data_IF_076160079133
#
_entry.id   IF_076160079133
#
_cell.length_a   1.000
_cell.length_b   1.000
_cell.length_c   1.000
_cell.angle_alpha   90.00
_cell.angle_beta   90.00
_cell.angle_gamma   90.00
#
_symmetry.space_group_name_H-M   'P 1'
#
loop_
_entity.id
_entity.type
_entity.pdbx_description
1 polymer ?
#
# COMPACT_ATOMS: atom_id res chain seq x y z
N UNK A 1 -21.66 5.62 -2.02
CA UNK A 1 -21.15 5.71 -0.60
C UNK A 1 -20.98 4.48 -0.36
N UNK A 2 -21.28 3.23 -1.33
CA UNK A 2 -21.75 2.33 -0.67
C UNK A 2 -20.37 0.72 -0.97
N UNK A 3 -19.57 1.42 -2.13
CA UNK A 3 -18.48 0.36 -2.43
C UNK A 3 -17.60 0.53 -1.68
N UNK A 4 -17.28 1.38 -0.37
CA UNK A 4 -16.22 0.96 0.43
C UNK A 4 -16.04 0.08 1.11
N UNK A 5 -17.30 -0.57 1.64
CA UNK A 5 -17.29 -1.19 2.19
C UNK A 5 -17.47 -2.95 2.04
N UNK A 6 -17.69 -2.99 0.73
CA UNK A 6 -17.17 -3.87 -0.15
C UNK A 6 -15.54 -4.33 -0.27
N UNK A 7 -15.03 -3.18 -0.63
CA UNK A 7 -13.55 -3.08 -0.36
C UNK A 7 -12.87 -3.61 0.57
N UNK A 8 -13.50 -3.27 1.93
CA UNK A 8 -13.38 -3.48 3.08
C UNK A 8 -13.43 -4.58 3.21
N UNK A 9 -14.62 -5.90 3.21
CA UNK A 9 -14.64 -6.80 3.25
C UNK A 9 -13.58 -7.42 2.23
N UNK A 10 -13.43 -7.14 1.51
CA UNK A 10 -12.46 -8.03 0.62
C UNK A 10 -10.71 -7.89 1.00
N UNK A 11 -11.01 -6.77 1.36
CA UNK A 11 -9.03 -6.71 2.43
C UNK A 11 -8.99 -7.58 3.47
N UNK A 12 -10.00 -7.68 4.29
CA UNK A 12 -10.31 -8.97 5.45
C UNK A 12 -10.41 -10.02 5.08
N UNK A 13 -11.23 -10.45 4.20
CA UNK A 13 -11.67 -11.98 3.77
C UNK A 13 -10.44 -12.17 2.11
N UNK A 14 -9.64 -11.85 2.19
CA UNK A 14 -9.09 -11.98 1.14
C UNK A 14 -8.95 -13.31 0.95
N UNK A 15 -8.85 -14.67 1.26
CA UNK A 15 -8.21 -15.77 1.15
C UNK A 15 -9.88 -16.28 0.56
N UNK A 16 -10.59 -15.92 0.89
CA UNK A 16 -11.93 -16.61 1.27
C UNK A 16 -12.76 -15.95 -1.09
N UNK A 17 -12.25 -14.74 -1.02
CA UNK A 17 -12.30 -14.31 -2.51
C UNK A 17 -11.26 -14.91 -3.28
N UNK A 18 -10.13 -15.30 -2.93
CA UNK A 18 -9.26 -16.07 -3.94
C UNK A 18 -9.78 -17.19 -4.20
N UNK A 19 -10.42 -17.95 -3.17
CA UNK A 19 -10.50 -19.36 -3.45
C UNK A 19 -11.81 -19.32 -4.45
N UNK A 20 -13.13 -18.10 -4.42
CA UNK A 20 -13.69 -18.07 -5.48
C UNK A 20 -13.73 -17.62 -6.51
N UNK A 21 -12.53 -17.43 -7.04
CA UNK A 21 -12.08 -17.31 -8.30
C UNK A 21 -12.57 -18.00 -9.47
N UNK A 22 -13.21 -16.93 -10.21
CA UNK A 22 -13.68 -18.35 -11.66
C UNK A 22 -13.04 -17.93 -12.29
N UNK A 23 -11.97 -16.96 -12.44
CA UNK A 23 -10.66 -17.33 -13.83
C UNK A 23 -9.22 -18.07 -13.17
N UNK A 24 -9.63 -18.72 -11.97
CA UNK A 24 -7.95 -19.57 -11.42
C UNK A 24 -7.64 -20.30 -12.47
N UNK A 25 -7.97 -20.88 -13.95
CA UNK A 25 -7.20 -21.46 -14.90
C UNK A 25 -6.81 -20.57 -15.82
N UNK A 26 -6.72 -19.34 -15.42
CA UNK A 26 -6.37 -18.43 -16.10
C UNK A 26 -5.86 -17.52 -15.62
N UNK A 27 -4.44 -17.42 -15.01
CA UNK A 27 -3.54 -16.85 -14.51
C UNK A 27 -3.27 -15.46 -15.01
N UNK A 28 -3.24 -15.51 -16.22
CA UNK A 28 -2.80 -13.76 -17.29
C UNK A 28 -4.49 -13.19 -16.88
N UNK A 29 -5.40 -13.31 -16.21
CA UNK A 29 -6.28 -12.48 -16.21
C UNK A 29 -6.27 -11.28 -14.40
N UNK A 30 -5.10 -11.85 -14.11
CA UNK A 30 -5.07 -11.33 -12.67
C UNK A 30 -5.93 -11.54 -11.55
N UNK A 31 -7.10 -12.49 -11.78
CA UNK A 31 -8.38 -12.63 -10.91
C UNK A 31 -8.18 -12.27 -9.40
N UNK A 32 -7.01 -12.71 -8.28
CA UNK A 32 -6.70 -12.18 -7.27
C UNK A 32 -8.16 -11.82 -6.17
N UNK A 33 -8.80 -12.60 -6.74
CA UNK A 33 -10.24 -12.45 -6.21
C UNK A 33 -10.85 -10.98 -6.43
N UNK A 34 -10.72 -10.34 -6.98
CA UNK A 34 -11.04 -9.21 -7.35
C UNK A 34 -12.46 -9.47 -8.57
N UNK A 35 -12.16 -10.31 -8.97
CA UNK A 35 -13.40 -10.87 -10.16
C UNK A 35 -15.05 -11.03 -8.84
N UNK A 36 -15.30 -11.73 -8.05
CA UNK A 36 -16.27 -11.89 -7.01
C UNK A 36 -16.25 -10.42 -6.59
N UNK A 37 -15.44 -9.69 -5.80
CA UNK A 37 -15.70 -8.33 -5.54
C UNK A 37 -16.20 -7.25 -6.56
N UNK A 38 -16.05 -7.95 -8.09
CA UNK A 38 -16.85 -6.75 -8.93
C UNK A 38 -17.98 -7.63 -8.65
N UNK A 39 -18.24 -8.77 -8.81
CA UNK A 39 -19.53 -9.39 -9.00
C UNK A 39 -20.47 -8.68 -7.86
N UNK A 40 -20.14 -8.68 -6.60
CA UNK A 40 -20.47 -8.27 -5.37
C UNK A 40 -21.50 -6.31 -5.69
N UNK A 41 -19.93 -5.60 -6.21
CA UNK A 41 -20.33 -4.72 -6.82
C UNK A 41 -21.78 -4.18 -7.57
N UNK A 42 -21.47 -5.06 -8.52
CA UNK A 42 -22.55 -4.93 -9.77
C UNK A 42 -23.75 -5.38 -9.40
N UNK A 43 -24.04 -6.56 -8.55
CA UNK A 43 -25.42 -6.85 -8.03
C UNK A 43 -25.69 -5.52 -7.20
N UNK A 44 -25.22 -5.28 -6.37
CA UNK A 44 -25.76 -3.78 -5.73
C UNK A 44 -26.01 -2.80 -6.32
N UNK A 45 -25.25 -2.51 -7.42
CA UNK A 45 -25.64 -1.52 -8.09
C UNK A 45 -27.02 -1.88 -8.98
N UNK A 46 -27.19 -3.17 -9.73
CA UNK A 46 -28.32 -3.41 -10.36
C UNK A 46 -29.81 -3.67 -9.02
N UNK A 47 -29.19 -3.99 -8.23
CA UNK A 47 -30.58 -3.50 -6.90
C UNK A 47 -30.67 -2.44 -6.29
N UNK A 48 -29.81 -0.88 -6.45
CA UNK A 48 -29.82 -0.17 -6.17
C UNK A 48 -30.79 1.07 -7.39
N UNK A 49 -30.32 0.40 -8.72
CA UNK A 49 -31.38 0.81 -10.14
C UNK A 49 -32.47 0.64 -9.77
N UNK A 50 -33.07 -0.65 -9.40
CA UNK A 50 -34.33 -1.55 -9.64
C UNK A 50 -34.99 -0.83 -8.45
N UNK A 51 -34.33 -0.48 -7.44
CA UNK A 51 -35.05 0.91 -6.44
C UNK A 51 -35.35 1.95 -6.61
N UNK A 52 -36.59 2.29 -6.91
CA UNK A 52 -37.52 3.47 -7.40
C UNK A 52 -36.33 5.01 -7.05
N UNK A 53 -36.06 5.78 -7.60
CA UNK A 53 -35.42 6.69 -6.97
C UNK A 53 -36.27 7.77 -6.13
N UNK A 54 -37.38 7.67 -5.88
CA UNK A 54 -38.31 8.62 -5.35
C UNK A 54 -38.03 8.48 -3.75
N UNK A 55 -37.41 6.73 -3.19
CA UNK A 55 -36.63 6.98 -2.10
C UNK A 55 -34.94 7.53 -1.69
N UNK A 56 -34.50 7.94 -2.57
CA UNK A 56 -33.59 8.20 -2.27
C UNK A 56 -32.64 9.33 -1.62
N UNK A 57 -34.31 10.39 -1.92
CA UNK A 57 -34.46 12.02 -1.15
C UNK A 57 -34.70 11.99 0.14
N UNK A 58 -35.69 10.82 0.47
CA UNK A 58 -35.70 11.16 1.82
C UNK A 58 -34.58 10.45 3.11
N UNK A 59 -33.80 9.75 2.35
CA UNK A 59 -32.81 9.95 3.74
C UNK A 59 -31.22 10.62 3.17
N UNK A 60 -31.48 11.56 2.33
CA UNK A 60 -30.22 12.57 2.32
C UNK A 60 -30.60 14.00 3.31
N UNK A 61 -31.64 13.35 4.43
CA UNK A 61 -31.13 14.81 5.34
C UNK A 61 -30.96 14.10 6.90
N UNK A 62 -30.22 13.64 6.75
CA UNK A 62 -29.50 13.57 8.57
C UNK A 62 -28.14 14.09 8.29
N UNK A 63 -27.93 15.51 8.23
CA UNK A 63 -26.65 16.00 7.92
C UNK A 63 -26.34 15.83 9.34
N UNK A 64 -25.53 14.36 10.17
CA UNK A 64 -25.01 14.32 11.06
C UNK A 64 -23.49 15.03 11.15
N UNK A 65 -23.41 16.40 11.87
CA UNK A 65 -22.43 17.62 12.42
C UNK A 65 -22.10 16.53 13.23
N UNK A 66 -20.96 15.57 13.06
CA UNK A 66 -20.04 15.09 14.22
C UNK A 66 -18.60 16.11 14.00
N UNK A 67 -18.34 17.12 15.47
CA UNK A 67 -17.34 17.87 15.22
C UNK A 67 -16.47 17.01 15.93
N UNK A 68 -15.66 16.20 15.17
CA UNK A 68 -15.12 14.98 16.11
C UNK A 68 -13.56 15.36 15.34
N UNK A 69 -13.05 16.56 15.70
CA UNK A 69 -11.16 16.23 15.64
C UNK A 69 -10.50 15.29 15.87
N UNK A 70 -10.17 14.27 15.15
CA UNK A 70 -9.36 12.77 15.70
C UNK A 70 -8.06 13.68 15.33
N UNK A 71 -7.20 14.20 16.12
CA UNK A 71 -5.58 14.39 16.59
C UNK A 71 -5.00 12.97 16.67
N UNK A 72 -4.51 12.39 15.52
CA UNK A 72 -3.56 11.17 15.41
C UNK A 72 -2.22 11.57 15.47
N UNK A 73 -1.51 11.82 16.84
CA UNK A 73 -0.21 11.75 17.09
C UNK A 73 0.40 10.49 16.91
N UNK A 74 1.35 10.39 15.74
CA UNK A 74 2.02 9.29 16.09
C UNK A 74 3.74 10.07 16.62
N UNK A 75 4.33 9.30 17.58
CA UNK A 75 5.33 8.95 18.12
C UNK A 75 6.44 8.23 17.35
N UNK A 76 7.48 8.99 16.30
CA UNK A 76 8.38 8.20 15.73
C UNK A 76 9.59 8.47 16.88
N UNK A 77 9.68 7.20 16.89
CA UNK A 77 11.12 6.72 17.38
C UNK A 77 12.11 6.89 16.68
N UNK A 78 13.18 7.83 16.80
CA UNK A 78 14.06 7.97 15.98
C UNK A 78 15.14 6.99 16.95
N UNK A 79 15.64 5.68 16.23
CA UNK A 79 16.51 5.12 17.44
C UNK A 79 17.84 5.84 16.53
N UNK A 80 18.41 6.56 17.27
CA UNK A 80 20.17 7.03 17.23
C UNK A 80 20.66 6.20 16.69
N UNK A 81 21.23 4.96 15.55
CA UNK A 81 21.65 4.77 14.87
C UNK A 81 23.25 5.35 14.93
N UNK A 82 23.91 5.80 15.60
CA UNK A 82 25.40 6.02 16.01
C UNK A 82 26.04 4.93 15.20
N UNK A 83 26.28 5.44 13.86
CA UNK A 83 27.39 4.51 12.98
C UNK A 83 28.65 4.72 13.29
N UNK A 84 29.17 3.67 14.26
CA UNK A 84 30.67 4.13 14.65
C UNK A 84 31.66 3.72 13.34
N UNK A 85 31.32 5.05 13.07
CA UNK A 85 32.46 5.66 11.99
C UNK A 85 33.98 5.58 12.70
N UNK A 86 34.43 4.07 12.19
CA UNK A 86 36.06 4.25 12.36
C UNK A 86 36.82 4.91 11.32
N UNK A 87 38.09 5.94 11.49
CA UNK A 87 38.49 6.66 10.83
C UNK A 87 39.94 5.74 10.19
N UNK A 88 39.35 5.39 9.22
CA UNK A 88 40.58 4.39 8.60
C UNK A 88 41.97 5.40 8.47
N UNK A 89 42.69 5.46 9.01
CA UNK A 89 43.91 6.15 9.35
C UNK A 89 44.83 6.15 7.83
N UNK A 90 44.46 6.42 7.00
CA UNK A 90 45.61 6.20 5.79
C UNK A 90 47.31 6.39 6.23
N UNK A 91 47.64 6.64 7.34
CA UNK A 91 49.17 6.74 7.24
C UNK A 91 49.54 8.18 6.84
N UNK A 92 51.02 8.36 7.32
CA UNK A 92 51.54 9.94 6.39
C UNK A 92 51.92 9.68 5.12
N UNK A 93 51.41 9.87 4.02
CA UNK A 93 52.33 9.83 2.42
C UNK A 93 53.39 10.03 2.46
N UNK A 94 54.04 8.79 2.24
CA UNK A 94 55.56 8.75 1.67
C UNK A 94 55.85 8.97 0.70
N UNK A 95 56.85 9.99 -0.07
CA UNK A 95 57.23 9.98 -1.36
C UNK A 95 57.56 8.80 -1.74
N UNK A 96 57.20 8.05 -2.86
CA UNK A 96 57.99 7.03 -3.55
C UNK A 96 58.30 6.89 -5.02
N UNK A 97 59.32 7.20 -5.41
CA UNK A 97 59.89 7.57 -6.94
C UNK A 97 59.90 6.06 -7.41
N UNK A 98 59.06 5.76 -7.76
CA UNK A 98 58.19 4.76 -8.58
C UNK A 98 58.26 5.05 -10.37
N UNK A 99 59.23 4.24 -11.12
CA UNK A 99 59.20 4.72 -12.62
C UNK A 99 58.25 3.99 -13.04
N UNK A 100 57.26 3.22 -12.58
CA UNK A 100 55.76 2.52 -12.58
C UNK A 100 55.04 2.58 -12.47
N UNK A 101 54.31 3.35 -13.16
CA UNK A 101 52.88 4.01 -12.82
C UNK A 101 52.24 2.67 -12.26
N UNK A 102 51.14 2.66 -11.19
CA UNK A 102 50.26 2.19 -10.98
C UNK A 102 48.88 3.00 -10.92
N UNK A 103 47.99 2.16 -11.43
CA UNK A 103 46.78 2.88 -11.75
C UNK A 103 45.61 2.50 -9.76
N UNK A 104 44.90 3.02 -9.24
CA UNK A 104 43.98 3.06 -8.07
C UNK A 104 43.40 1.83 -8.40
N UNK A 105 43.72 0.98 -7.11
CA UNK A 105 42.89 0.03 -6.65
C UNK A 105 41.64 0.16 -6.03
N UNK A 106 40.43 0.07 -6.82
CA UNK A 106 39.12 0.06 -5.85
C UNK A 106 39.06 -0.94 -5.18
N UNK A 107 38.88 -0.70 -3.86
CA UNK A 107 38.55 -1.63 -3.11
C UNK A 107 37.43 -2.49 -3.21
N UNK A 108 37.20 -3.70 -3.06
CA UNK A 108 36.28 -4.50 -3.19
C UNK A 108 35.94 -5.18 -1.60
#
# INVERSE_FOLDING_TARGET
>A
FNQGFYYLGYIVQQKEYMKQCVNKARPQMHCNGKCLLMKKIEEQEKKERAQAPEMKYAAKQEVFSSSSSFNFSFAFHTSDNHLKVYPFNTGIPVDRTSPVFRPPSILS
#
